data_IF_774082466394
#
_entry.id   IF_774082466394
#
_cell.length_a   1.000
_cell.length_b   1.000
_cell.length_c   1.000
_cell.angle_alpha   90.00
_cell.angle_beta   90.00
_cell.angle_gamma   90.00
#
_symmetry.space_group_name_H-M   'P 1'
#
loop_
_entity.id
_entity.type
_entity.pdbx_description
1 polymer ?
#
# COMPACT_ATOMS: atom_id res chain seq x y z
N UNK A 1 8.76 -14.93 10.39
CA UNK A 1 9.36 -13.28 10.82
C UNK A 1 8.38 -12.77 11.36
N UNK A 2 8.10 -11.72 12.24
CA UNK A 2 7.05 -10.99 12.89
C UNK A 2 7.43 -10.04 12.80
N UNK A 3 6.18 -9.18 11.67
CA UNK A 3 6.27 -7.69 11.61
C UNK A 3 6.76 -6.94 12.80
N UNK A 4 8.07 -5.90 13.42
CA UNK A 4 7.92 -5.18 14.37
C UNK A 4 7.21 -3.52 14.28
N UNK A 5 7.74 -3.30 13.19
CA UNK A 5 7.08 -1.83 12.78
C UNK A 5 6.79 -1.91 10.88
N UNK A 6 5.58 -1.55 11.06
CA UNK A 6 4.87 -0.96 9.71
C UNK A 6 4.64 0.17 10.00
N UNK A 7 4.85 0.93 8.50
CA UNK A 7 4.48 2.20 7.91
C UNK A 7 3.40 2.43 6.78
N UNK A 8 2.58 3.02 7.25
CA UNK A 8 1.35 3.17 5.97
C UNK A 8 1.60 4.89 5.45
N UNK A 9 1.22 4.63 4.17
CA UNK A 9 1.68 6.23 3.89
C UNK A 9 -0.24 6.55 3.82
N UNK A 10 -0.73 7.74 3.85
CA UNK A 10 -2.01 8.20 3.81
C UNK A 10 -1.94 9.70 2.84
N UNK A 11 -2.51 9.52 2.66
CA UNK A 11 -2.90 10.62 1.41
C UNK A 11 -4.19 11.35 1.87
N UNK A 12 -4.80 12.60 0.62
CA UNK A 12 -6.23 13.15 0.76
C UNK A 12 -7.11 12.45 0.00
N UNK A 13 -7.14 10.36 -0.31
CA UNK A 13 -7.84 10.22 -0.92
C UNK A 13 -9.00 9.87 0.23
N UNK A 14 -10.53 9.41 0.21
CA UNK A 14 -11.53 8.89 0.76
C UNK A 14 -11.32 7.45 1.11
N UNK A 15 -10.24 6.77 0.61
CA UNK A 15 -9.77 5.18 1.02
C UNK A 15 -8.71 5.39 1.38
N UNK A 16 -8.31 6.11 2.07
CA UNK A 16 -7.06 6.41 3.34
C UNK A 16 -7.45 5.52 4.46
N UNK A 17 -8.79 5.89 5.10
CA UNK A 17 -9.52 5.25 6.01
C UNK A 17 -9.31 3.39 6.19
N UNK A 18 -9.45 3.15 4.76
CA UNK A 18 -9.45 1.59 4.92
C UNK A 18 -7.82 0.94 4.63
N UNK A 19 -6.93 1.94 4.11
CA UNK A 19 -5.32 1.92 4.18
C UNK A 19 -5.06 1.60 5.66
N UNK A 20 -5.58 2.08 6.85
CA UNK A 20 -5.39 2.40 7.75
C UNK A 20 -5.95 1.32 8.81
N UNK A 21 -7.17 0.66 8.44
CA UNK A 21 -7.51 -0.53 8.76
C UNK A 21 -6.70 -1.63 8.69
N UNK A 22 -6.43 -1.71 7.26
CA UNK A 22 -5.70 -2.57 6.80
C UNK A 22 -4.11 -2.42 7.35
N UNK A 23 -3.58 -1.75 7.82
CA UNK A 23 -2.20 -1.45 8.50
C UNK A 23 -2.56 -1.76 9.83
N UNK A 24 -3.70 -1.52 10.44
CA UNK A 24 -3.99 -2.10 11.72
C UNK A 24 -4.01 -3.19 12.18
N UNK A 25 -4.66 -4.17 10.86
CA UNK A 25 -5.05 -5.12 10.73
C UNK A 25 -3.81 -6.02 11.09
N UNK A 26 -3.02 -5.91 9.99
CA UNK A 26 -1.58 -6.49 10.02
C UNK A 26 -0.67 -6.39 11.31
N UNK A 27 -1.30 -5.06 11.64
CA UNK A 27 0.02 -5.07 12.97
C UNK A 27 -0.76 -5.59 14.62
N UNK A 28 -2.27 -5.74 14.54
CA UNK A 28 -2.52 -6.87 15.88
C UNK A 28 -1.90 -8.16 15.46
N UNK A 29 -2.16 -8.53 14.23
CA UNK A 29 -1.65 -9.93 14.20
C UNK A 29 -0.12 -10.09 14.57
N UNK A 30 0.52 -9.21 14.16
CA UNK A 30 1.89 -9.53 14.61
C UNK A 30 2.61 -8.30 15.96
N UNK A 31 1.63 -7.85 16.45
CA UNK A 31 1.65 -7.00 17.71
C UNK A 31 2.38 -6.04 17.37
N UNK A 32 2.60 -5.51 16.28
CA UNK A 32 3.56 -4.21 15.91
C UNK A 32 3.58 -2.88 15.80
N UNK A 33 4.50 -1.76 16.01
CA UNK A 33 4.34 -0.46 16.03
C UNK A 33 3.91 0.00 14.64
N UNK A 34 3.12 0.99 14.39
CA UNK A 34 2.34 1.61 13.59
C UNK A 34 2.83 3.08 13.43
N UNK A 35 3.94 3.61 11.97
CA UNK A 35 4.00 5.14 11.50
C UNK A 35 2.92 5.36 10.26
N UNK A 36 2.24 6.12 10.79
CA UNK A 36 1.66 6.71 10.11
C UNK A 36 2.21 7.89 9.50
N UNK A 37 2.39 7.62 8.06
CA UNK A 37 2.91 9.02 7.33
C UNK A 37 1.99 10.08 6.38
N UNK A 38 1.38 10.82 7.13
CA UNK A 38 0.40 11.43 6.17
C UNK A 38 1.07 12.69 5.34
N UNK A 39 1.32 12.78 3.69
CA UNK A 39 1.84 13.00 3.13
C UNK A 39 1.11 12.86 1.92
N UNK A 40 0.59 14.11 1.64
CA UNK A 40 -0.46 14.70 0.35
C UNK A 40 0.66 14.69 -1.13
N UNK A 41 -0.10 13.93 -2.06
CA UNK A 41 0.50 14.62 -3.35
C UNK A 41 0.66 16.31 -3.66
N UNK A 42 1.98 16.96 -3.35
CA UNK A 42 2.37 18.52 -3.41
C UNK A 42 1.72 18.27 -4.58
N UNK A 43 0.84 19.60 -4.97
CA UNK A 43 0.49 20.02 -6.53
C UNK A 43 1.76 21.00 -7.00
N UNK A 44 2.36 20.41 -7.83
CA UNK A 44 3.86 20.91 -8.71
C UNK A 44 3.95 22.21 -8.98
N UNK A 45 2.58 22.80 -9.07
CA UNK A 45 1.99 24.38 -9.78
C UNK A 45 1.89 25.11 -8.84
N UNK A 46 1.45 25.24 -7.73
CA UNK A 46 0.75 26.09 -6.74
C UNK A 46 1.06 27.59 -7.16
N UNK A 47 2.05 27.87 -7.27
CA UNK A 47 1.84 29.41 -7.99
C UNK A 47 0.78 29.64 -9.36
N UNK A 48 1.04 28.59 -10.30
CA UNK A 48 -0.13 28.76 -11.62
C UNK A 48 -1.16 28.71 -11.22
N UNK A 49 -1.61 27.89 -10.00
CA UNK A 49 -2.73 27.80 -9.65
C UNK A 49 -3.64 29.02 -8.79
N UNK A 50 -2.86 29.68 -7.96
CA UNK A 50 -2.47 31.04 -7.12
C UNK A 50 -2.67 32.22 -8.02
N UNK A 51 -2.09 32.22 -9.43
CA UNK A 51 -2.12 33.16 -10.60
C UNK A 51 -3.74 32.76 -10.83
N UNK A 52 -4.38 31.58 -11.11
CA UNK A 52 -5.38 31.53 -11.55
C UNK A 52 -6.75 31.55 -11.02
N UNK A 53 -6.66 31.28 -10.05
CA UNK A 53 -8.03 30.95 -8.91
C UNK A 53 -8.08 32.03 -7.81
N UNK A 54 -7.01 32.92 -7.62
CA UNK A 54 -7.29 34.18 -6.80
C UNK A 54 -6.99 33.23 -5.48
N UNK A 55 -6.58 33.91 -3.86
CA UNK A 55 -5.96 33.48 -2.61
C UNK A 55 -6.77 32.94 -2.03
N UNK A 56 -8.38 33.19 -2.12
CA UNK A 56 -9.19 32.94 -1.26
C UNK A 56 -9.48 30.84 -1.73
N UNK A 57 -9.75 31.02 -3.04
CA UNK A 57 -9.77 28.98 -3.25
C UNK A 57 -8.64 28.92 -2.55
N UNK A 58 -7.58 29.19 -2.50
CA UNK A 58 -5.98 28.05 -2.19
C UNK A 58 -6.44 28.22 -0.33
N UNK A 59 -7.21 29.57 0.59
CA UNK A 59 -7.14 29.33 1.70
C UNK A 59 -8.10 28.26 1.72
N UNK A 60 -9.31 28.35 1.25
CA UNK A 60 -10.56 27.05 1.20
C UNK A 60 -9.78 25.69 1.35
N UNK A 61 -9.40 25.64 -0.29
CA UNK A 61 -8.52 24.09 -0.39
C UNK A 61 -7.69 24.16 1.25
N UNK A 62 -6.36 24.52 1.28
CA UNK A 62 -5.48 24.22 2.62
C UNK A 62 -6.52 23.75 4.00
N UNK A 63 -8.12 24.63 4.43
CA UNK A 63 -9.28 24.23 5.22
C UNK A 63 -9.15 23.02 5.00
N UNK A 64 -10.00 22.69 3.87
CA UNK A 64 -10.33 21.33 3.70
C UNK A 64 -9.70 20.37 3.66
N UNK A 65 -8.19 20.89 3.33
CA UNK A 65 -7.22 19.27 3.45
C UNK A 65 -6.65 19.68 4.87
N UNK A 66 -6.71 20.47 5.65
CA UNK A 66 -6.66 20.25 7.47
C UNK A 66 -7.23 19.90 8.13
N UNK A 67 -9.00 20.05 7.66
CA UNK A 67 -9.80 18.99 8.21
C UNK A 67 -10.10 17.46 7.75
N UNK A 68 -9.43 17.17 6.78
CA UNK A 68 -9.49 16.20 6.30
C UNK A 68 -8.64 15.08 6.98
N UNK A 69 -7.31 16.15 6.86
CA UNK A 69 -6.18 15.75 7.70
C UNK A 69 -6.31 14.89 8.92
N UNK A 70 -6.73 16.62 9.92
CA UNK A 70 -7.61 15.78 11.00
C UNK A 70 -8.17 14.50 11.73
N UNK A 71 -9.29 14.95 10.29
CA UNK A 71 -10.36 13.86 10.63
C UNK A 71 -9.59 12.57 10.57
N UNK A 72 -8.74 12.34 9.70
CA UNK A 72 -7.76 10.77 9.65
C UNK A 72 -6.95 11.05 10.70
N UNK A 73 -6.05 11.60 11.04
CA UNK A 73 -5.40 11.53 12.23
C UNK A 73 -6.03 11.11 13.81
N UNK A 74 -7.20 11.89 13.70
CA UNK A 74 -8.27 11.39 15.04
C UNK A 74 -8.59 10.03 14.45
N UNK A 75 -9.38 9.86 13.80
CA UNK A 75 -9.68 8.05 12.94
C UNK A 75 -8.52 6.99 13.82
N UNK A 76 -7.19 7.42 13.00
CA UNK A 76 -6.10 6.75 13.42
C UNK A 76 -5.99 6.10 14.56
N UNK A 77 -6.00 7.31 15.36
CA UNK A 77 -5.36 7.21 16.74
C UNK A 77 -6.60 6.66 18.07
N UNK A 78 -7.88 7.08 16.85
CA UNK A 78 -9.31 6.22 17.72
C UNK A 78 -8.72 4.41 17.62
N UNK A 79 -8.68 3.93 16.62
CA UNK A 79 -8.67 2.91 16.03
C UNK A 79 -6.89 2.01 16.86
N UNK A 80 -5.79 2.83 16.58
CA UNK A 80 -5.10 2.39 17.25
C UNK A 80 -5.10 2.34 19.14
N UNK A 81 -5.79 3.21 19.81
CA UNK A 81 -6.28 2.85 21.13
C UNK A 81 -7.44 1.75 20.96
N UNK A 82 -8.29 1.54 20.72
CA UNK A 82 -9.44 0.38 20.32
C UNK A 82 -8.82 -1.05 19.89
N UNK A 83 -7.00 -0.95 19.63
CA UNK A 83 -6.65 -1.88 19.08
C UNK A 83 -5.65 -2.39 20.08
N UNK A 84 -5.23 -1.64 21.38
CA UNK A 84 -4.11 -1.19 22.09
C UNK A 84 -2.72 -1.00 21.52
N UNK A 85 -2.71 -0.89 20.21
CA UNK A 85 -1.49 -0.99 19.62
C UNK A 85 -0.81 0.02 19.87
N UNK A 86 0.86 0.33 19.51
CA UNK A 86 1.50 1.71 19.61
C UNK A 86 1.41 1.65 18.52
N UNK A 87 1.83 3.43 18.41
CA UNK A 87 2.08 4.35 16.99
C UNK A 87 2.29 5.43 16.91
N UNK A 88 2.93 5.90 15.93
CA UNK A 88 3.05 7.51 15.54
C UNK A 88 2.31 8.15 14.30
N UNK A 89 1.60 9.47 14.43
CA UNK A 89 0.96 10.24 13.33
C UNK A 89 2.34 10.55 13.29
N UNK A 90 2.67 11.32 11.60
CA UNK A 90 3.25 12.13 11.28
C UNK A 90 2.58 12.81 9.96
N UNK A 91 2.68 14.09 9.98
CA UNK A 91 1.98 14.90 8.70
C UNK A 91 3.65 15.20 8.04
N UNK A 92 3.99 15.61 6.48
CA UNK A 92 4.64 15.49 5.99
C UNK A 92 4.43 16.89 4.97
N UNK A 93 4.64 18.07 4.78
CA UNK A 93 4.09 19.03 3.71
C UNK A 93 4.84 19.62 2.77
N UNK A 94 6.41 18.44 2.63
CA UNK A 94 7.35 19.24 1.96
C UNK A 94 8.09 17.78 1.89
N UNK A 95 8.52 17.42 0.87
CA UNK A 95 9.87 16.75 0.50
C UNK A 95 8.90 15.08 1.35
N UNK A 96 7.97 14.54 0.57
CA UNK A 96 7.15 13.60 0.91
C UNK A 96 8.37 12.26 0.78
N UNK A 97 8.64 12.26 -0.86
CA UNK A 97 9.60 11.55 -1.44
C UNK A 97 10.80 10.94 -0.11
N UNK A 98 11.25 12.26 0.38
CA UNK A 98 12.42 11.59 1.12
C UNK A 98 12.11 11.04 2.44
N UNK A 99 11.15 11.85 2.96
CA UNK A 99 10.41 11.21 4.10
C UNK A 99 10.28 10.40 4.34
N UNK A 100 9.18 9.59 3.34
CA UNK A 100 8.63 8.33 3.17
C UNK A 100 10.55 7.39 2.69
N UNK A 101 10.94 7.52 1.81
CA UNK A 101 12.04 6.52 1.56
C UNK A 101 13.25 6.71 3.17
N UNK A 102 13.47 7.77 3.81
CA UNK A 102 13.56 7.41 4.95
C UNK A 102 13.02 6.76 6.11
N UNK A 103 11.84 6.27 6.42
CA UNK A 103 11.42 5.45 6.81
C UNK A 103 11.24 4.29 6.78
N UNK A 104 11.19 4.12 5.37
CA UNK A 104 10.75 2.67 4.63
C UNK A 104 12.20 1.92 4.71
N UNK A 105 13.02 2.50 5.13
CA UNK A 105 14.43 1.37 5.60
C UNK A 105 14.09 0.93 6.85
N UNK A 106 13.79 1.47 7.94
CA UNK A 106 13.09 1.00 9.54
C UNK A 106 12.10 0.49 9.73
N UNK A 107 11.05 0.47 8.32
CA UNK A 107 10.02 -0.53 8.56
C UNK A 107 10.13 -1.69 7.86
N UNK A 108 9.52 -2.46 8.74
CA UNK A 108 9.54 -4.43 8.32
C UNK A 108 8.22 -4.52 7.48
N UNK A 109 7.40 -3.78 6.99
CA UNK A 109 6.67 -4.00 6.33
C UNK A 109 6.05 -2.21 5.46
N UNK A 110 5.88 -1.92 3.94
CA UNK A 110 4.96 -0.59 3.98
C UNK A 110 3.82 -0.64 3.53
N UNK A 111 2.73 -0.05 3.82
CA UNK A 111 1.54 0.09 3.11
C UNK A 111 1.27 1.16 2.43
N UNK A 112 1.08 1.12 1.23
CA UNK A 112 0.66 1.85 -0.12
C UNK A 112 -0.62 1.70 -0.19
N UNK A 113 -1.66 2.90 -0.85
CA UNK A 113 -2.59 2.47 -1.65
C UNK A 113 -2.36 2.33 -2.99
N UNK A 114 -3.47 1.98 -3.64
CA UNK A 114 -3.63 2.22 -4.99
C UNK A 114 -3.97 3.20 -5.09
N UNK A 115 -3.49 3.66 -6.37
CA UNK A 115 -4.14 5.27 -6.99
C UNK A 115 -5.34 4.90 -7.56
N UNK A 116 -6.49 5.30 -7.70
CA UNK A 116 -7.47 5.31 -8.75
C UNK A 116 -7.24 5.57 -9.77
N UNK A 117 -7.31 5.32 -11.19
CA UNK A 117 -7.28 5.02 -12.22
C UNK A 117 -8.08 6.29 -13.15
N UNK A 118 -9.21 6.62 -12.51
CA UNK A 118 -10.41 7.83 -12.65
C UNK A 118 -9.94 9.14 -11.79
N UNK A 119 -9.19 8.80 -10.65
CA UNK A 119 -8.32 10.50 -10.75
C UNK A 119 -7.58 10.99 -10.75
N UNK A 120 -7.85 12.36 -11.30
CA UNK A 120 -7.10 12.99 -12.02
C UNK A 120 -5.54 12.90 -11.66
N UNK A 121 -5.12 12.75 -10.72
CA UNK A 121 -4.00 13.18 -9.67
C UNK A 121 -3.50 11.81 -9.74
N UNK A 122 -4.38 10.63 -9.82
CA UNK A 122 -3.29 9.60 -9.69
C UNK A 122 -2.22 8.75 -10.62
N UNK A 123 -1.78 9.73 -11.60
CA UNK A 123 -0.81 9.67 -12.41
C UNK A 123 0.84 9.65 -12.18
N UNK A 124 0.72 10.86 -10.59
CA UNK A 124 1.41 11.35 -10.35
C UNK A 124 1.59 10.40 -8.42
N UNK A 125 0.64 10.06 -7.86
CA UNK A 125 0.55 9.11 -6.54
C UNK A 125 1.12 7.64 -7.10
N UNK A 126 0.45 7.57 -8.02
CA UNK A 126 1.11 5.88 -8.38
C UNK A 126 3.02 6.07 -9.07
N UNK A 127 2.74 7.18 -9.28
CA UNK A 127 4.60 7.30 -9.95
C UNK A 127 5.47 7.09 -8.47
N UNK A 128 4.68 8.11 -7.56
CA UNK A 128 4.95 8.12 -6.33
C UNK A 128 5.32 7.19 -5.41
N UNK A 129 4.07 5.74 -5.53
CA UNK A 129 3.90 4.67 -4.19
C UNK A 129 4.91 4.01 -5.43
N UNK A 130 5.25 3.62 -7.00
CA UNK A 130 5.79 2.89 -7.84
C UNK A 130 7.44 2.99 -7.40
N UNK A 131 7.82 4.24 -7.33
CA UNK A 131 9.20 4.79 -7.19
C UNK A 131 9.12 4.19 -5.48
N UNK A 132 8.58 4.05 -4.44
CA UNK A 132 8.71 3.89 -3.29
C UNK A 132 8.81 2.11 -2.99
N UNK A 133 7.94 1.69 -4.02
CA UNK A 133 8.25 0.31 -3.67
C UNK A 133 9.34 -0.55 -4.59
N UNK A 134 10.03 0.36 -5.66
CA UNK A 134 11.34 -0.30 -6.22
C UNK A 134 12.32 0.35 -5.15
N UNK A 135 12.33 1.05 -4.66
CA UNK A 135 13.73 1.56 -3.63
C UNK A 135 13.26 1.78 -2.04
N UNK A 136 12.68 1.16 -1.53
CA UNK A 136 12.16 0.52 0.16
C UNK A 136 13.09 -0.57 -0.13
N UNK A 137 13.85 -1.51 -0.31
CA UNK A 137 13.74 -2.47 -0.47
C UNK A 137 13.33 -3.80 0.78
N UNK A 138 12.05 -3.23 0.91
CA UNK A 138 11.12 -3.56 1.76
C UNK A 138 10.11 -3.86 1.26
N UNK A 139 9.47 -5.26 1.51
CA UNK A 139 8.10 -5.08 0.88
C UNK A 139 6.78 -4.78 1.33
N UNK A 140 6.41 -4.49 0.07
CA UNK A 140 4.98 -3.29 0.13
C UNK A 140 4.17 -4.22 0.10
N UNK A 141 3.14 -3.78 0.78
CA UNK A 141 1.34 -4.11 1.03
C UNK A 141 0.72 -2.95 0.14
N UNK A 142 0.20 -3.62 -0.83
CA UNK A 142 -0.79 -2.29 -1.76
C UNK A 142 -2.34 -2.96 -1.62
N UNK A 143 -2.89 -1.60 -0.78
CA UNK A 143 -4.19 -1.80 -0.98
C UNK A 143 -5.01 -1.67 -2.11
N UNK A 144 -5.74 -2.32 -2.55
CA UNK A 144 -6.14 -2.01 -4.19
C UNK A 144 -7.33 -0.93 -3.71
N UNK A 145 -7.56 0.25 -4.66
CA UNK A 145 -8.57 1.43 -4.96
C UNK A 145 -9.82 0.77 -5.06
N UNK A 146 -10.49 -0.66 -4.99
CA UNK A 146 -11.75 -1.18 -5.08
C UNK A 146 -11.68 -2.50 -4.28
N UNK A 147 -13.17 -2.77 -3.60
CA UNK A 147 -13.75 -3.81 -3.22
C UNK A 147 -12.88 -3.48 -1.57
N UNK A 148 -13.90 -4.21 -0.68
CA UNK A 148 -13.78 -3.99 0.87
C UNK A 148 -13.09 -5.54 0.90
N UNK A 149 -11.89 -5.28 1.83
CA UNK A 149 -11.17 -6.15 2.85
C UNK A 149 -11.81 -6.28 4.15
N UNK A 150 -12.37 -7.29 4.55
CA UNK A 150 -13.41 -7.85 5.67
C UNK A 150 -12.01 -8.47 6.37
N UNK A 151 -10.72 -8.79 5.72
CA UNK A 151 -9.83 -9.65 6.27
C UNK A 151 -8.28 -9.46 5.72
N UNK A 152 -7.58 -9.43 6.25
CA UNK A 152 -6.43 -9.56 5.39
C UNK A 152 -5.14 -11.08 5.63
N UNK A 153 -4.66 -11.60 4.43
CA UNK A 153 -3.59 -12.90 4.43
C UNK A 153 -3.70 -13.78 5.11
N UNK A 154 -5.61 -14.12 4.68
CA UNK A 154 -6.07 -15.44 4.91
C UNK A 154 -6.03 -16.01 3.51
N UNK A 155 -6.29 -15.72 2.56
CA UNK A 155 -5.69 -16.21 1.40
C UNK A 155 -4.77 -15.52 0.66
N UNK A 156 -3.90 -16.10 0.47
CA UNK A 156 -2.49 -15.39 -0.19
C UNK A 156 -2.14 -16.52 -1.84
N UNK A 157 -2.39 -15.57 -3.16
CA UNK A 157 -2.00 -15.82 -4.15
C UNK A 157 -0.43 -14.93 -4.37
N UNK A 158 0.52 -15.44 -4.67
CA UNK A 158 1.73 -15.24 -5.37
C UNK A 158 1.94 -15.97 -6.79
N UNK A 159 2.25 -14.94 -7.31
CA UNK A 159 2.96 -14.59 -8.71
C UNK A 159 4.08 -15.06 -8.86
N UNK A 160 4.79 -16.29 -9.10
CA UNK A 160 5.63 -16.88 -9.18
C UNK A 160 6.77 -16.65 -10.94
N UNK A 161 7.68 -16.36 -10.59
CA UNK A 161 8.55 -16.39 -12.29
C UNK A 161 9.54 -17.07 -11.86
N UNK A 162 9.99 -17.28 -10.58
CA UNK A 162 11.47 -18.24 -10.44
C UNK A 162 12.41 -16.82 -10.22
N UNK A 163 12.38 -15.67 -10.40
CA UNK A 163 12.74 -15.06 -9.89
C UNK A 163 13.82 -14.63 -8.59
N UNK A 164 14.21 -13.75 -8.33
CA UNK A 164 15.29 -13.48 -7.22
C UNK A 164 13.97 -13.13 -6.46
N UNK A 165 13.09 -11.56 -6.97
CA UNK A 165 12.33 -11.16 -6.25
C UNK A 165 10.96 -11.93 -6.03
N UNK A 166 10.87 -13.13 -6.81
CA UNK A 166 9.73 -13.56 -6.33
C UNK A 166 10.33 -14.53 -5.10
N UNK A 167 11.53 -15.14 -5.12
CA UNK A 167 12.04 -16.18 -4.21
C UNK A 167 11.64 -15.02 -2.50
N UNK A 168 12.42 -13.28 -2.83
CA UNK A 168 12.20 -13.08 -1.60
C UNK A 168 10.75 -13.01 -1.23
N UNK A 169 9.88 -13.01 -1.74
CA UNK A 169 8.47 -12.38 -1.55
C UNK A 169 7.92 -13.98 -1.20
N UNK A 170 7.99 -15.08 -1.43
CA UNK A 170 7.55 -16.19 -0.40
C UNK A 170 8.46 -16.18 0.21
N UNK A 171 9.31 -16.37 0.47
CA UNK A 171 10.40 -16.52 1.83
C UNK A 171 9.35 -15.84 3.32
N UNK A 172 9.32 -14.18 2.72
CA UNK A 172 8.50 -13.44 3.25
C UNK A 172 7.09 -13.67 3.99
N UNK A 173 6.13 -14.06 2.65
CA UNK A 173 4.37 -14.75 3.04
C UNK A 173 4.69 -16.41 3.34
N UNK A 174 5.80 -17.27 3.58
CA UNK A 174 5.95 -18.55 4.27
C UNK A 174 5.83 -18.08 5.66
N UNK A 175 6.85 -17.48 5.75
CA UNK A 175 7.09 -16.91 7.41
C UNK A 175 5.92 -16.51 8.15
N UNK A 176 4.57 -16.13 7.50
CA UNK A 176 3.49 -15.67 7.86
C UNK A 176 2.16 -16.60 7.97
N UNK A 177 1.93 -17.27 6.40
CA UNK A 177 1.11 -17.60 6.37
C UNK A 177 0.60 -19.14 7.51
N UNK A 178 -0.33 -19.05 8.47
CA UNK A 178 -0.91 -20.25 8.92
C UNK A 178 -1.62 -20.80 8.24
N UNK A 179 -2.19 -20.59 6.76
CA UNK A 179 -3.26 -21.14 6.18
C UNK A 179 -2.85 -21.93 4.68
N UNK A 180 -3.25 -22.05 4.04
CA UNK A 180 -3.02 -22.90 2.76
C UNK A 180 -2.54 -21.83 1.40
N UNK A 181 -1.22 -21.63 1.23
CA UNK A 181 -0.50 -20.98 0.21
C UNK A 181 -0.92 -21.98 -0.96
N UNK A 182 -1.99 -20.99 -1.85
CA UNK A 182 -2.21 -21.24 -3.37
C UNK A 182 -1.25 -20.73 -4.85
N UNK A 183 0.00 -21.40 -5.07
CA UNK A 183 1.10 -21.26 -5.35
C UNK A 183 0.61 -21.34 -7.44
N UNK A 184 0.20 -20.03 -7.80
CA UNK A 184 -0.18 -19.94 -9.30
C UNK A 184 0.94 -19.51 -10.08
N UNK A 185 1.90 -20.66 -10.84
CA UNK A 185 3.04 -20.50 -11.33
C UNK A 185 2.80 -19.55 -12.75
N UNK A 186 2.47 -18.30 -12.69
CA UNK A 186 2.35 -17.81 -13.85
C UNK A 186 3.76 -17.26 -14.92
N UNK A 187 4.34 -18.30 -15.82
CA UNK A 187 5.32 -17.99 -16.82
C UNK A 187 4.84 -17.11 -17.60
N UNK A 188 5.59 -16.07 -17.48
CA UNK A 188 5.28 -15.18 -18.64
C UNK A 188 6.32 -15.51 -19.71
N UNK A 189 6.01 -16.53 -20.81
CA UNK A 189 6.70 -16.84 -21.68
C UNK A 189 6.66 -15.45 -22.49
N UNK A 190 7.82 -14.31 -22.79
CA UNK A 190 8.04 -13.31 -23.42
C UNK A 190 8.21 -14.02 -24.76
N UNK A 191 6.88 -14.62 -25.97
CA UNK A 191 7.01 -14.57 -27.23
C UNK A 191 7.81 -13.59 -27.56
N UNK A 192 9.09 -13.66 -28.15
CA UNK A 192 9.47 -12.94 -29.68
C UNK A 192 8.39 -13.66 -31.13
N UNK A 193 8.23 -12.85 -31.28
CA UNK A 193 6.97 -12.53 -32.40
C UNK A 193 6.35 -14.09 -32.85
N UNK A 194 5.71 -15.21 -32.94
CA UNK A 194 4.72 -15.67 -33.61
C UNK A 194 3.69 -15.73 -33.07
N UNK A 195 2.36 -15.15 -34.18
CA UNK A 195 0.71 -15.42 -33.63
C UNK A 195 -0.03 -16.66 -32.55
N UNK A 196 -0.40 -16.17 -32.00
CA UNK A 196 -1.71 -17.45 -31.29
C UNK A 196 -2.72 -18.05 -32.19
N UNK A 197 -2.47 -18.90 -31.67
CA UNK A 197 -4.34 -19.77 -31.85
C UNK A 197 -4.12 -20.61 -30.98
N UNK A 198 -5.86 -20.74 -30.66
CA UNK A 198 -5.90 -20.87 -28.75
C UNK A 198 -6.22 -22.52 -28.68
N UNK A 199 -5.42 -22.72 -26.92
CA UNK A 199 -5.85 -24.01 -27.16
C UNK A 199 -6.39 -23.97 -25.69
N UNK A 200 -6.75 -23.97 -25.23
CA UNK A 200 -7.83 -24.15 -23.71
C UNK A 200 -6.77 -25.10 -22.68
N UNK A 201 -6.21 -24.22 -21.72
CA UNK A 201 -5.69 -25.39 -20.66
C UNK A 201 -6.43 -25.58 -19.17
N UNK A 202 -6.73 -26.80 -18.70
CA UNK A 202 -7.28 -27.18 -18.09
C UNK A 202 -6.64 -26.74 -16.44
N UNK A 203 -7.48 -26.92 -15.70
CA UNK A 203 -7.05 -26.71 -14.05
C UNK A 203 -7.00 -27.54 -13.41
N UNK A 204 -5.70 -27.94 -12.57
CA UNK A 204 -5.76 -28.66 -11.94
C UNK A 204 -5.62 -28.44 -10.14
N UNK A 205 -6.20 -28.67 -9.76
CA UNK A 205 -6.29 -28.61 -8.12
C UNK A 205 -5.76 -29.63 -7.52
N UNK A 206 -4.57 -29.15 -6.58
CA UNK A 206 -3.85 -30.10 -5.44
C UNK A 206 -4.54 -29.87 -4.36
N UNK A 207 -5.02 -30.84 -3.92
CA UNK A 207 -5.64 -31.13 -2.28
C UNK A 207 -4.42 -31.26 -1.82
N UNK A 208 -4.48 -31.71 -0.14
CA UNK A 208 -3.39 -32.01 0.91
C UNK A 208 -3.57 -33.43 1.39
N UNK A 209 -2.44 -33.88 0.93
CA UNK A 209 -2.38 -35.05 1.39
C UNK A 209 -2.28 -35.35 2.58
N UNK A 210 -3.30 -36.14 3.73
CA UNK A 210 -2.85 -36.73 4.90
C UNK A 210 -2.15 -37.76 4.69
N UNK A 211 -0.88 -37.63 5.40
CA UNK A 211 -0.32 -38.49 6.73
C UNK A 211 0.31 -38.31 7.34
#
# INVERSE_FOLDING_TARGET
MKYRSILVHLDNSERARACVDIALEVAQQHRAHVSALYAPAVIEHRLDYVFTFGTDYWDQQMRDEDDRRRALEHYFLSRLADTKLTGEWRTVQQHAQREMMARARYADLIVLRQSDPEDPDASLGNRFQTRITLAAGRPVLWVPFTGKFPSVGNRIVVAWDGGQSATRALRRIALHATCATDLTRHVHTRKQGTRPHPRRRHWTRAGPSRH
#
